data_IF_699098760465
#
_entry.id   IF_699098760465
#
_cell.length_a   1.000
_cell.length_b   1.000
_cell.length_c   1.000
_cell.angle_alpha   90.00
_cell.angle_beta   90.00
_cell.angle_gamma   90.00
#
_symmetry.space_group_name_H-M   'P 1'
#
loop_
_entity.id
_entity.type
_entity.pdbx_description
1 polymer ?
#
# COMPACT_ATOMS: atom_id res chain seq x y z
N UNK A 1 -2.68 -31.39 2.54
CA UNK A 1 -1.84 -30.71 3.24
C UNK A 1 -1.83 -30.26 4.64
N UNK A 2 -0.73 -30.71 5.24
CA UNK A 2 -0.47 -29.59 6.39
C UNK A 2 -0.13 -27.89 6.25
N UNK A 3 -0.65 -27.40 7.40
CA UNK A 3 -0.89 -26.31 7.62
C UNK A 3 0.56 -25.69 7.13
N UNK A 4 1.49 -26.24 7.73
CA UNK A 4 3.27 -25.30 8.24
C UNK A 4 3.70 -26.20 6.58
N UNK A 5 3.30 -27.41 5.82
CA UNK A 5 3.58 -27.65 4.52
C UNK A 5 3.54 -26.72 3.39
N UNK A 6 2.08 -26.39 4.05
CA UNK A 6 1.60 -25.17 3.04
C UNK A 6 2.36 -24.16 3.13
N UNK A 7 2.80 -23.36 3.93
CA UNK A 7 3.39 -21.97 4.62
C UNK A 7 4.86 -22.25 4.21
N UNK A 8 5.53 -23.72 4.45
CA UNK A 8 6.69 -23.83 3.33
C UNK A 8 7.09 -23.97 2.41
N UNK A 9 5.76 -23.95 1.68
CA UNK A 9 5.81 -23.86 0.18
C UNK A 9 5.42 -22.69 -0.91
N UNK A 10 4.61 -22.27 0.23
CA UNK A 10 4.07 -21.15 -0.14
C UNK A 10 5.88 -19.72 0.25
N UNK A 11 6.39 -20.28 1.27
CA UNK A 11 7.82 -18.95 1.41
C UNK A 11 8.95 -19.92 0.63
N UNK A 12 8.70 -20.98 0.15
CA UNK A 12 9.48 -21.19 -1.01
C UNK A 12 9.17 -20.76 -2.41
N UNK A 13 8.23 -21.15 -2.98
CA UNK A 13 7.55 -20.35 -4.00
C UNK A 13 8.34 -18.38 -3.95
N UNK A 14 7.77 -17.89 -2.97
CA UNK A 14 8.43 -16.46 -2.96
C UNK A 14 9.90 -16.13 -2.80
N UNK A 15 10.76 -16.77 -1.82
CA UNK A 15 11.65 -17.14 -2.51
C UNK A 15 12.93 -17.69 -3.63
N UNK A 16 11.63 -17.89 -4.55
CA UNK A 16 12.08 -18.64 -5.92
C UNK A 16 11.82 -17.16 -6.71
N UNK A 17 11.28 -15.96 -6.54
CA UNK A 17 10.33 -15.29 -7.45
C UNK A 17 9.12 -15.72 -7.96
N UNK A 18 8.87 -16.84 -7.70
CA UNK A 18 6.95 -17.24 -7.94
C UNK A 18 6.28 -16.90 -7.36
N UNK A 19 6.09 -15.36 -7.46
CA UNK A 19 4.86 -15.00 -6.63
C UNK A 19 3.53 -15.60 -6.97
N UNK A 20 3.30 -15.89 -8.23
CA UNK A 20 1.69 -16.33 -9.03
C UNK A 20 1.52 -17.66 -8.50
N UNK A 21 2.46 -18.87 -8.36
CA UNK A 21 2.65 -19.69 -7.67
C UNK A 21 2.49 -19.56 -6.10
N UNK A 22 2.89 -18.86 -5.70
CA UNK A 22 2.71 -18.72 -4.37
C UNK A 22 1.25 -17.97 -3.92
N UNK A 23 0.55 -17.14 -4.43
CA UNK A 23 -0.81 -16.98 -4.61
C UNK A 23 -1.98 -18.15 -5.12
N UNK A 24 -1.22 -18.49 -5.70
CA UNK A 24 -2.37 -20.05 -6.66
C UNK A 24 -2.20 -20.58 -5.24
N UNK A 25 -1.18 -21.55 -4.61
CA UNK A 25 -1.36 -22.50 -3.87
C UNK A 25 -1.97 -21.76 -2.32
N UNK A 26 -2.29 -20.38 -2.08
CA UNK A 26 -2.99 -19.59 -1.49
C UNK A 26 -4.46 -19.42 -1.66
N UNK A 27 -4.90 -19.52 -2.98
CA UNK A 27 -6.00 -20.05 -3.36
C UNK A 27 -6.52 -21.08 -3.71
N UNK A 28 -5.82 -22.01 -4.02
CA UNK A 28 -6.84 -23.59 -3.94
C UNK A 28 -6.69 -24.01 -2.43
N UNK A 29 -6.12 -23.00 -1.02
CA UNK A 29 -6.01 -23.34 0.28
C UNK A 29 -7.94 -23.02 0.30
N UNK A 30 -8.04 -21.86 0.13
CA UNK A 30 -9.64 -20.98 -0.19
C UNK A 30 -10.43 -22.08 -0.59
N UNK A 31 -10.07 -22.30 -2.33
CA UNK A 31 -11.08 -23.08 -2.38
C UNK A 31 -11.26 -24.38 -2.20
N UNK A 32 -10.67 -24.82 -1.31
CA UNK A 32 -10.41 -26.42 -1.00
C UNK A 32 -10.78 -26.68 0.48
N UNK A 33 -10.48 -25.62 1.60
CA UNK A 33 -10.82 -25.64 3.11
C UNK A 33 -11.83 -24.35 3.23
N UNK A 34 -12.00 -23.46 2.35
CA UNK A 34 -12.43 -22.13 2.95
C UNK A 34 -11.92 -20.86 3.44
N UNK A 35 -12.24 -19.84 3.46
CA UNK A 35 -11.39 -18.78 3.62
C UNK A 35 -11.23 -18.80 4.97
N UNK A 36 -11.88 -19.12 5.95
CA UNK A 36 -11.11 -19.33 7.32
C UNK A 36 -9.91 -20.38 7.88
N UNK A 37 -9.64 -20.84 6.71
CA UNK A 37 -8.34 -21.80 6.79
C UNK A 37 -7.07 -20.98 5.85
N UNK A 38 -7.48 -20.27 4.93
CA UNK A 38 -6.78 -19.38 4.49
C UNK A 38 -6.20 -17.97 5.25
N UNK A 39 -7.31 -17.68 6.29
CA UNK A 39 -6.99 -16.38 7.35
C UNK A 39 -5.91 -17.23 8.41
N UNK A 40 -6.16 -18.39 9.25
CA UNK A 40 -4.97 -19.18 9.81
C UNK A 40 -3.66 -19.10 8.91
N UNK A 41 -3.65 -19.53 8.10
CA UNK A 41 -2.64 -19.26 7.04
C UNK A 41 -1.55 -18.01 7.25
N UNK A 42 -2.20 -16.99 6.44
CA UNK A 42 -2.11 -15.25 6.83
C UNK A 42 -1.77 -15.09 8.04
N UNK A 43 -2.16 -15.38 9.20
CA UNK A 43 -1.76 -15.23 10.41
C UNK A 43 -0.31 -15.76 10.81
N UNK A 44 -0.20 -16.82 10.15
CA UNK A 44 1.64 -17.15 10.42
C UNK A 44 1.90 -17.34 9.26
N UNK A 45 1.86 -16.31 8.83
CA UNK A 45 3.04 -16.14 7.83
C UNK A 45 3.65 -14.67 7.51
N UNK A 46 4.76 -14.71 7.35
CA UNK A 46 5.47 -13.36 7.63
C UNK A 46 5.42 -12.38 6.70
N UNK A 47 4.61 -10.50 7.63
CA UNK A 47 4.63 -9.54 6.91
C UNK A 47 4.77 -9.31 5.72
N UNK A 48 6.26 -9.85 5.41
CA UNK A 48 7.41 -9.57 3.81
C UNK A 48 6.59 -10.64 2.83
N UNK A 49 6.14 -11.48 3.39
CA UNK A 49 5.60 -12.76 2.53
C UNK A 49 4.54 -12.18 2.11
N UNK A 50 3.55 -12.00 2.94
CA UNK A 50 2.63 -11.65 2.52
C UNK A 50 2.16 -10.09 1.70
N UNK A 51 3.22 -9.24 2.00
CA UNK A 51 3.68 -7.98 0.94
C UNK A 51 3.84 -8.46 0.16
N UNK A 52 5.09 -9.43 -0.78
CA UNK A 52 5.41 -9.68 -1.64
C UNK A 52 4.47 -10.27 -2.65
N UNK A 53 2.99 -11.03 -2.19
CA UNK A 53 1.68 -11.14 -2.89
C UNK A 53 1.18 -10.59 -3.35
N UNK A 54 0.59 -9.38 -1.91
CA UNK A 54 -0.68 -8.34 -2.56
C UNK A 54 0.22 -7.52 -3.37
N UNK A 55 1.17 -6.82 -3.05
CA UNK A 55 1.98 -5.90 -3.89
C UNK A 55 1.84 -6.09 -5.70
N UNK A 56 1.70 -7.69 -6.10
CA UNK A 56 1.52 -7.85 -7.38
C UNK A 56 0.07 -7.64 -7.53
N UNK A 57 -0.90 -7.01 -6.69
CA UNK A 57 -2.21 -6.97 -7.18
C UNK A 57 -2.45 -6.19 -6.74
N UNK A 58 -3.87 -5.39 -7.81
CA UNK A 58 -4.66 -4.03 -7.79
C UNK A 58 -5.71 -4.62 -8.37
N UNK A 59 -6.31 -3.09 -8.59
CA UNK A 59 -8.06 -3.39 -8.87
C UNK A 59 -8.18 -3.85 -10.13
N UNK A 60 -7.32 -3.93 -11.19
CA UNK A 60 -7.27 -4.90 -11.79
C UNK A 60 -6.99 -6.55 -12.74
N UNK A 61 -6.43 -6.70 -11.09
CA UNK A 61 -5.51 -7.99 -10.76
C UNK A 61 -5.75 -8.56 -9.78
N UNK A 62 -6.94 -9.03 -9.39
CA UNK A 62 -8.07 -9.22 -8.03
C UNK A 62 -7.00 -10.70 -6.97
N UNK A 63 -6.91 -10.57 -5.97
CA UNK A 63 -6.47 -11.45 -4.99
C UNK A 63 -7.20 -11.66 -4.05
N UNK A 64 -7.58 -13.61 -3.54
CA UNK A 64 -8.45 -13.68 -2.47
C UNK A 64 -7.49 -13.19 -1.40
N UNK A 65 -6.16 -13.44 -1.87
CA UNK A 65 -5.37 -12.39 -0.03
C UNK A 65 -5.68 -10.84 0.34
N UNK A 66 -5.94 -10.16 -1.41
CA UNK A 66 -6.30 -8.98 -0.84
C UNK A 66 -7.70 -8.35 -0.53
N UNK A 67 -8.51 -9.76 -0.47
CA UNK A 67 -9.95 -9.62 0.24
C UNK A 67 -9.97 -10.15 1.68
N UNK A 68 -9.29 -11.42 1.96
CA UNK A 68 -8.76 -11.48 3.39
C UNK A 68 -8.08 -11.23 4.22
N UNK A 69 -6.67 -10.08 3.84
CA UNK A 69 -5.55 -9.70 4.63
C UNK A 69 -6.83 -8.51 5.70
N UNK A 70 -6.20 -8.95 7.14
CA UNK A 70 -6.80 -8.24 8.37
C UNK A 70 -5.76 -6.48 8.30
N UNK A 71 -6.48 -5.64 8.71
CA UNK A 71 -5.97 -4.35 8.99
C UNK A 71 -4.98 -4.51 9.58
N UNK A 72 -4.79 -5.14 11.02
CA UNK A 72 -2.97 -4.94 11.25
C UNK A 72 -2.27 -5.92 10.05
N UNK A 73 -2.71 -6.90 9.51
CA UNK A 73 -1.29 -7.39 8.48
C UNK A 73 -1.66 -6.65 7.45
N UNK A 74 -2.61 -5.83 6.90
CA UNK A 74 -1.94 -4.81 5.83
C UNK A 74 -1.08 -3.63 6.41
N UNK A 75 -1.15 -3.08 7.66
CA UNK A 75 -0.40 -1.90 8.43
C UNK A 75 1.09 -2.88 8.04
N UNK A 76 1.12 -3.74 8.72
CA UNK A 76 2.76 -4.47 8.51
C UNK A 76 3.45 -3.95 7.03
N UNK A 77 2.62 -4.56 6.44
CA UNK A 77 2.57 -4.92 4.90
C UNK A 77 2.91 -3.70 4.24
N UNK A 78 1.96 -2.60 4.43
CA UNK A 78 2.40 -1.32 4.09
C UNK A 78 3.60 -0.33 4.43
N UNK A 79 3.69 -0.23 5.63
CA UNK A 79 5.16 0.26 6.10
C UNK A 79 6.60 -0.34 5.91
N UNK A 80 6.85 -1.82 5.59
CA UNK A 80 7.66 -2.32 5.15
C UNK A 80 8.01 -2.08 3.32
N UNK A 81 6.81 -1.71 2.96
CA UNK A 81 6.83 -1.33 1.33
C UNK A 81 7.80 -0.34 0.33
N UNK A 82 8.44 0.50 1.49
CA UNK A 82 9.25 1.31 1.33
C UNK A 82 11.18 0.13 0.77
N UNK A 83 11.09 -0.96 1.17
CA UNK A 83 12.34 -1.92 1.26
C UNK A 83 12.29 -2.22 -0.10
N UNK A 84 11.29 -2.60 -1.01
CA UNK A 84 10.94 -2.09 -2.18
C UNK A 84 12.22 -1.64 -3.69
N UNK A 85 11.99 -0.13 -2.89
CA UNK A 85 12.67 1.24 -3.42
C UNK A 85 11.76 1.63 -4.87
N UNK A 86 10.65 1.42 -4.97
CA UNK A 86 9.58 1.24 -5.85
C UNK A 86 9.66 3.10 -6.02
N UNK A 87 10.30 3.60 -6.86
CA UNK A 87 10.59 5.29 -7.15
C UNK A 87 9.15 5.79 -7.81
N UNK A 88 8.25 5.29 -8.37
CA UNK A 88 6.88 5.43 -8.78
C UNK A 88 5.96 5.72 -7.79
N UNK A 89 6.49 4.58 -6.81
CA UNK A 89 5.29 4.19 -6.29
C UNK A 89 4.03 3.73 -6.36
N UNK A 90 4.26 3.08 -7.70
CA UNK A 90 3.09 2.25 -8.40
C UNK A 90 2.14 1.44 -7.72
N UNK A 91 3.14 0.40 -7.35
CA UNK A 91 3.05 -0.77 -6.74
C UNK A 91 2.20 -0.43 -5.17
N UNK A 92 2.61 0.33 -4.22
CA UNK A 92 1.91 0.91 -2.98
C UNK A 92 0.90 1.58 -3.24
N UNK A 93 0.93 2.10 -4.33
CA UNK A 93 -0.58 3.17 -4.85
C UNK A 93 -1.65 1.97 -4.99
N UNK A 94 -1.40 0.99 -5.97
CA UNK A 94 -2.37 -0.09 -6.32
C UNK A 94 -3.19 -0.72 -5.33
N UNK A 95 -1.96 -1.46 -4.40
CA UNK A 95 -2.04 -2.70 -3.52
C UNK A 95 -2.92 -1.33 -2.30
N UNK A 96 -2.72 -0.39 -2.27
CA UNK A 96 -3.41 0.41 -1.16
C UNK A 96 -4.78 0.46 -1.25
N UNK A 97 -5.17 1.22 -2.48
CA UNK A 97 -6.11 1.35 -3.54
C UNK A 97 -7.24 -0.20 -3.41
N UNK A 98 -6.79 -0.97 -3.72
CA UNK A 98 -7.25 -2.55 -3.94
C UNK A 98 -7.74 -3.36 -2.95
N UNK A 99 -7.03 -2.85 -1.48
CA UNK A 99 -6.88 -3.28 0.03
C UNK A 99 -7.96 -2.27 0.71
N UNK A 100 -8.06 -1.20 0.59
CA UNK A 100 -8.52 -0.39 1.02
C UNK A 100 -9.95 0.09 1.08
N UNK A 101 -10.29 -0.15 -0.51
CA UNK A 101 -11.17 0.16 -1.18
C UNK A 101 -12.29 -1.17 -1.99
N UNK A 102 -11.57 -2.91 -1.18
CA UNK A 102 -12.62 -3.47 -1.41
C UNK A 102 -13.74 -3.61 -1.59
N UNK A 103 -14.15 -3.02 -0.07
CA UNK A 103 -15.48 -2.98 0.38
C UNK A 103 -16.05 -1.55 0.92
N UNK A 104 -16.91 -2.04 1.79
CA UNK A 104 -17.74 -0.30 2.26
C UNK A 104 -16.51 0.89 2.90
N UNK A 105 -16.72 1.90 2.77
CA UNK A 105 -16.24 2.90 3.31
C UNK A 105 -15.93 2.85 4.60
N UNK A 106 -16.44 2.30 5.97
CA UNK A 106 -16.44 1.51 7.07
C UNK A 106 -15.40 1.09 7.39
N UNK A 107 -15.01 -0.36 6.47
CA UNK A 107 -13.90 -1.08 6.52
C UNK A 107 -12.29 0.07 6.12
N UNK A 108 -12.57 0.57 4.95
CA UNK A 108 -11.50 1.76 5.37
C UNK A 108 -10.77 2.56 5.61
N UNK A 109 -11.84 2.70 6.95
CA UNK A 109 -11.26 3.31 8.15
C UNK A 109 -10.52 2.57 9.28
N UNK A 110 -10.78 1.08 9.05
CA UNK A 110 -10.19 0.52 10.10
C UNK A 110 -8.53 -0.15 9.84
N UNK A 111 -8.66 -0.11 8.39
CA UNK A 111 -7.12 -0.27 7.71
C UNK A 111 -6.27 0.89 7.87
N UNK A 112 -6.77 2.24 7.55
CA UNK A 112 -6.33 3.53 7.78
C UNK A 112 -5.67 3.82 9.03
N UNK A 113 -6.70 3.24 10.29
CA UNK A 113 -6.49 3.38 11.15
C UNK A 113 -5.27 2.48 12.00
N UNK A 114 -5.37 0.99 11.27
CA UNK A 114 -4.47 0.53 11.61
C UNK A 114 -2.93 0.82 11.23
N UNK A 115 -2.82 1.25 9.90
CA UNK A 115 -1.56 1.70 9.39
C UNK A 115 -1.41 3.09 10.36
N UNK A 116 -1.62 3.89 10.05
CA UNK A 116 -1.73 5.20 11.28
C UNK A 116 -1.26 4.89 12.76
N UNK A 117 -1.90 3.49 13.83
CA UNK A 117 -0.88 3.38 14.63
C UNK A 117 0.48 2.47 14.70
N UNK A 118 0.77 2.06 13.42
CA UNK A 118 1.89 1.73 13.05
C UNK A 118 3.10 2.55 13.01
N UNK A 119 4.11 2.18 13.66
CA UNK A 119 5.42 3.09 13.25
C UNK A 119 6.04 3.50 11.70
N UNK A 120 5.79 3.95 11.17
CA UNK A 120 6.18 4.32 9.58
C UNK A 120 5.17 4.66 9.02
N UNK A 121 3.66 4.26 9.88
CA UNK A 121 2.37 4.24 8.87
C UNK A 121 2.33 5.67 7.62
N UNK A 122 2.37 6.81 8.83
CA UNK A 122 2.54 8.01 7.95
C UNK A 122 3.32 8.64 7.25
N UNK A 123 4.68 7.54 6.91
CA UNK A 123 5.55 7.72 6.54
C UNK A 123 5.21 7.03 5.01
N UNK A 124 4.43 5.96 5.12
CA UNK A 124 4.09 5.21 3.84
C UNK A 124 2.78 5.58 3.32
N UNK A 125 1.91 6.41 4.19
CA UNK A 125 0.62 7.10 3.51
C UNK A 125 1.19 8.55 2.63
N UNK A 126 2.43 9.01 3.26
CA UNK A 126 3.26 9.98 2.53
C UNK A 126 3.30 9.91 1.18
N UNK A 127 4.06 8.43 0.98
CA UNK A 127 4.94 7.96 -0.25
C UNK A 127 3.55 7.63 -0.79
N UNK A 128 2.16 7.22 -0.47
CA UNK A 128 1.44 7.20 -1.60
C UNK A 128 0.79 8.28 -2.10
N UNK A 129 0.95 9.86 -1.81
CA UNK A 129 0.37 11.04 -2.00
C UNK A 129 2.04 11.89 -2.65
N UNK A 130 2.92 10.88 -2.77
CA UNK A 130 3.91 11.75 -3.30
C UNK A 130 3.60 12.63 -4.73
N UNK A 131 3.28 12.05 -5.60
CA UNK A 131 2.79 12.46 -6.88
C UNK A 131 1.58 13.68 -7.18
N UNK A 132 1.19 13.15 -6.03
CA UNK A 132 -0.56 14.68 -5.60
C UNK A 132 -0.12 15.49 -4.62
N UNK A 133 1.23 16.06 -4.61
CA UNK A 133 2.06 16.83 -3.00
C UNK A 133 1.59 18.01 -3.14
N UNK A 134 1.10 18.81 -4.38
CA UNK A 134 0.82 19.75 -4.13
C UNK A 134 -1.12 19.96 -4.32
N UNK A 135 -1.73 19.05 -4.81
CA UNK A 135 -3.20 18.85 -4.67
C UNK A 135 -3.37 18.65 -3.05
N UNK A 136 -2.64 17.82 -2.14
CA UNK A 136 -2.81 18.04 -1.02
C UNK A 136 -3.14 18.66 -0.23
N UNK A 137 -2.16 19.84 -0.08
CA UNK A 137 -2.05 20.94 0.68
C UNK A 137 -2.58 21.69 -0.27
N UNK A 138 -3.35 21.81 -1.31
CA UNK A 138 -4.27 22.95 -1.47
C UNK A 138 -5.53 21.97 -0.91
N UNK A 139 -5.79 20.83 -0.87
CA UNK A 139 -6.92 20.46 -0.20
C UNK A 139 -6.92 20.53 1.00
N UNK A 140 -5.60 20.36 1.56
CA UNK A 140 -5.86 20.97 3.09
C UNK A 140 -6.12 22.16 3.61
N UNK A 141 -5.68 23.06 2.65
CA UNK A 141 -5.90 24.76 2.67
C UNK A 141 -7.58 25.03 2.51
N UNK A 142 -8.00 24.35 1.31
CA UNK A 142 -9.49 25.24 0.45
C UNK A 142 -10.67 24.07 1.24
N UNK A 143 -10.54 23.08 1.30
CA UNK A 143 -11.50 21.86 1.79
C UNK A 143 -12.20 21.20 0.19
N UNK A 144 -11.29 21.39 -0.79
CA UNK A 144 -11.91 21.24 -2.27
C UNK A 144 -10.94 20.87 -3.40
N UNK A 145 -10.95 20.41 -4.17
CA UNK A 145 -9.99 19.64 -5.36
C UNK A 145 -10.77 20.38 -6.51
N UNK A 146 -9.97 21.79 -5.88
CA UNK A 146 -9.62 22.54 -7.79
C UNK A 146 -7.86 22.97 -8.15
N UNK A 147 -7.51 22.43 -8.88
CA UNK A 147 -6.26 22.44 -9.54
C UNK A 147 -5.87 24.05 -9.29
N UNK A 148 -6.14 25.00 -9.87
CA UNK A 148 -6.35 26.71 -9.64
C UNK A 148 -5.33 26.69 -8.54
N UNK A 149 -6.03 26.40 -7.09
CA UNK A 149 -5.36 26.42 -5.70
C UNK A 149 -4.19 25.83 -5.57
N UNK A 150 -3.37 24.81 -6.64
CA UNK A 150 -2.27 23.92 -6.40
C UNK A 150 -0.46 24.75 -5.56
N UNK A 151 -0.88 26.30 -6.57
CA UNK A 151 0.22 26.90 -5.81
C UNK A 151 -0.09 27.48 -5.06
N UNK A 152 -1.01 28.11 -4.10
CA UNK A 152 -1.42 28.67 -3.29
C UNK A 152 -0.22 28.16 -1.78
N UNK A 153 -0.14 29.24 -1.11
CA UNK A 153 0.72 29.48 0.30
C UNK A 153 -0.05 28.45 1.27
N UNK A 154 0.88 27.65 1.54
CA UNK A 154 0.80 26.30 2.77
C UNK A 154 0.07 26.94 3.76
N UNK A 155 -0.64 26.26 4.43
CA UNK A 155 -0.94 26.69 5.96
C UNK A 155 0.22 26.55 7.07
N UNK A 156 0.57 27.57 7.48
CA UNK A 156 1.21 26.83 8.97
C UNK A 156 0.55 25.96 9.61
N UNK A 157 1.85 25.40 10.49
CA UNK A 157 1.26 24.07 11.22
C UNK A 157 0.01 24.32 12.00
N UNK A 158 0.56 25.54 12.60
CA UNK A 158 -0.98 25.86 13.76
C UNK A 158 -2.31 26.16 12.84
N UNK A 159 -2.28 26.69 11.88
CA UNK A 159 -3.65 26.82 11.06
C UNK A 159 -4.60 25.31 11.00
N UNK A 160 -3.07 24.42 10.39
CA UNK A 160 -3.77 23.24 9.52
C UNK A 160 -4.00 22.49 11.28
N UNK A 161 -3.81 22.51 12.03
CA UNK A 161 -4.09 22.05 13.49
C UNK A 161 -6.09 22.91 13.79
N UNK A 162 -5.77 23.72 13.65
CA UNK A 162 -7.00 24.61 13.41
C UNK A 162 -8.17 24.16 12.65
N UNK A 163 -7.84 23.78 11.85
CA UNK A 163 -8.26 23.01 10.89
C UNK A 163 -9.01 22.01 10.79
N UNK A 164 -8.49 20.89 11.57
CA UNK A 164 -8.50 19.34 11.53
C UNK A 164 -10.07 18.76 11.67
N UNK A 165 -11.52 19.50 12.37
CA UNK A 165 -12.48 19.42 12.64
C UNK A 165 -13.35 20.65 11.88
N UNK A 166 -12.81 21.05 10.46
CA UNK A 166 -13.86 21.96 9.65
C UNK A 166 -14.67 20.63 8.59
N UNK A 167 -15.91 21.07 8.96
CA UNK A 167 -16.87 20.39 8.16
C UNK A 167 -16.27 19.97 6.51
N UNK A 168 -16.35 19.04 5.94
CA UNK A 168 -16.48 18.64 4.48
C UNK A 168 -16.93 19.88 3.44
N UNK A 169 -16.41 20.12 2.70
CA UNK A 169 -17.01 21.21 1.45
C UNK A 169 -17.39 20.40 0.38
N UNK A 170 -16.87 19.36 0.46
CA UNK A 170 -17.17 18.29 -0.75
C UNK A 170 -17.27 16.88 0.13
N UNK A 171 -18.45 16.60 -0.60
CA UNK A 171 -18.92 15.18 0.19
C UNK A 171 -18.36 14.13 -0.60
N UNK A 172 -18.18 12.84 0.61
CA UNK A 172 -17.87 11.70 -0.08
C UNK A 172 -18.38 11.13 -1.22
N UNK A 173 -19.51 11.07 -1.95
CA UNK A 173 -20.16 10.87 -2.53
C UNK A 173 -19.86 11.10 -4.25
N UNK A 174 -18.88 12.54 -4.32
CA UNK A 174 -18.41 13.22 -4.87
C UNK A 174 -16.69 12.55 -5.43
N UNK A 175 -16.06 11.86 -4.70
CA UNK A 175 -15.01 11.98 -4.52
C UNK A 175 -14.18 10.10 -4.52
N UNK A 176 -15.64 9.17 -4.04
CA UNK A 176 -15.75 8.04 -4.42
C UNK A 176 -15.32 7.15 -5.62
N UNK A 177 -14.15 7.52 -5.59
CA UNK A 177 -13.58 7.06 -7.07
C UNK A 177 -12.47 5.80 -6.45
N UNK A 178 -12.49 5.39 -5.46
CA UNK A 178 -11.34 4.25 -4.95
C UNK A 178 -9.49 4.65 -5.18
N UNK A 179 -9.51 6.16 -5.84
CA UNK A 179 -8.20 6.89 -5.42
C UNK A 179 -7.85 7.56 -4.62
N UNK A 180 -7.07 8.57 -4.56
CA UNK A 180 -6.36 9.27 -4.11
C UNK A 180 -7.24 10.30 -3.78
N UNK A 181 -7.91 11.24 -4.33
CA UNK A 181 -9.01 11.90 -3.94
C UNK A 181 -9.84 10.92 -2.12
N UNK A 182 -10.68 9.94 -2.81
CA UNK A 182 -11.37 9.35 -1.78
C UNK A 182 -10.62 8.80 -0.43
N UNK A 183 -9.40 8.73 -0.99
CA UNK A 183 -8.68 8.49 0.43
C UNK A 183 -7.93 9.69 1.04
N UNK A 184 -7.86 10.96 0.64
CA UNK A 184 -6.88 11.90 0.91
C UNK A 184 -8.29 12.54 2.00
N UNK A 185 -9.78 12.37 1.16
CA UNK A 185 -11.30 12.82 1.93
C UNK A 185 -11.43 11.94 3.41
N UNK A 186 -10.92 10.74 3.48
CA UNK A 186 -10.92 10.10 4.51
C UNK A 186 -10.53 10.17 5.30
N UNK A 187 -8.84 9.78 5.14
CA UNK A 187 -7.58 10.80 6.10
C UNK A 187 -8.50 12.36 6.75
N UNK A 188 -8.66 13.27 5.43
CA UNK A 188 -8.99 14.52 6.97
C UNK A 188 -10.26 14.28 7.23
N UNK A 189 -11.29 13.96 6.81
CA UNK A 189 -12.08 14.02 8.00
C UNK A 189 -13.17 12.87 8.79
N UNK A 190 -12.53 11.72 8.03
CA UNK A 190 -12.78 10.52 9.40
C UNK A 190 -11.31 10.36 10.56
N UNK A 191 -10.25 10.77 10.13
CA UNK A 191 -8.55 10.18 10.87
C UNK A 191 -7.72 11.38 10.52
N UNK A 192 -8.41 12.62 11.30
CA UNK A 192 -7.83 14.46 10.96
C UNK A 192 -6.74 14.75 11.47
N UNK A 193 -6.39 13.38 12.94
CA UNK A 193 -4.79 13.56 13.21
C UNK A 193 -4.03 12.97 12.43
N UNK A 194 -4.26 11.65 12.03
CA UNK A 194 -3.81 11.24 10.62
C UNK A 194 -3.16 11.78 9.61
N UNK A 195 -4.18 12.39 8.93
CA UNK A 195 -4.04 13.45 7.81
C UNK A 195 -3.31 14.04 8.05
N UNK A 196 -2.99 14.89 9.46
CA UNK A 196 -2.28 15.85 9.76
C UNK A 196 -0.42 15.52 9.63
N UNK A 197 -0.62 14.16 10.46
CA UNK A 197 0.90 13.75 10.83
C UNK A 197 1.73 13.09 9.44
N UNK A 198 0.38 12.77 8.54
CA UNK A 198 1.14 12.11 7.00
C UNK A 198 1.50 13.42 6.55
N UNK A 199 0.51 14.58 6.30
CA UNK A 199 0.83 15.86 5.57
C UNK A 199 2.02 16.70 6.03
N UNK A 200 2.31 16.57 7.46
CA UNK A 200 3.87 17.05 7.63
C UNK A 200 5.00 16.06 7.13
N UNK A 201 4.84 14.78 7.31
CA UNK A 201 5.90 14.08 7.00
C UNK A 201 5.61 14.38 5.19
N UNK A 202 5.22 14.42 4.22
CA UNK A 202 4.85 14.77 3.20
C UNK A 202 5.49 16.07 2.98
N UNK A 203 5.26 16.90 3.98
CA UNK A 203 5.92 18.32 3.79
C UNK A 203 7.67 18.26 4.03
N UNK A 204 8.02 17.15 4.34
CA UNK A 204 9.51 17.06 5.26
C UNK A 204 9.95 16.34 3.86
N UNK A 205 9.58 15.20 2.94
CA UNK A 205 10.13 14.82 2.08
C UNK A 205 10.11 15.59 0.49
N UNK A 206 9.52 16.22 0.86
CA UNK A 206 9.36 17.67 -0.63
C UNK A 206 10.04 18.68 -0.22
N UNK A 207 10.75 18.78 0.77
CA UNK A 207 11.73 19.77 1.35
C UNK A 207 12.86 19.25 1.19
N UNK A 208 13.21 18.19 1.10
CA UNK A 208 14.26 16.97 1.32
C UNK A 208 14.97 16.87 -0.21
N UNK A 209 13.57 16.61 -0.72
CA UNK A 209 13.50 16.86 -2.61
C UNK A 209 14.18 17.78 -2.53
N UNK A 210 13.90 19.01 -2.58
CA UNK A 210 14.07 20.18 -3.37
C UNK A 210 15.35 20.94 -2.62
N UNK A 211 15.69 20.30 -1.82
CA UNK A 211 17.11 20.30 -1.45
C UNK A 211 18.22 19.24 -1.41
N UNK A 212 17.65 18.44 -2.46
CA UNK A 212 18.87 17.37 -2.81
C UNK A 212 19.09 16.32 -2.13
N UNK A 213 18.49 15.79 -1.04
CA UNK A 213 18.75 15.17 -0.20
C UNK A 213 18.26 13.66 0.27
N UNK A 214 17.30 13.53 -1.23
CA UNK A 214 16.63 12.09 -1.30
C UNK A 214 18.06 10.98 -1.77
N UNK A 215 18.87 11.33 -1.70
CA UNK A 215 20.21 10.29 -2.80
C UNK A 215 20.69 9.52 -1.28
N UNK A 216 20.85 10.05 -0.19
CA UNK A 216 21.64 9.39 1.04
C UNK A 216 21.78 8.92 2.18
N UNK A 217 19.98 8.22 2.64
CA UNK A 217 19.94 8.16 4.19
C UNK A 217 19.76 6.28 3.87
N UNK A 218 19.54 5.46 3.07
CA UNK A 218 19.32 3.93 3.65
C UNK A 218 20.85 3.48 2.80
N UNK A 219 21.48 3.11 4.07
CA UNK A 219 22.68 2.63 3.93
C UNK A 219 22.37 1.11 3.87
N UNK A 220 23.29 0.15 2.81
CA UNK A 220 23.13 -1.46 2.70
C UNK A 220 22.68 -2.33 4.01
N UNK A 221 21.80 -2.44 4.52
CA UNK A 221 21.57 -3.36 5.21
C UNK A 221 21.53 -4.63 4.53
N UNK A 222 22.02 -5.81 4.10
CA UNK A 222 21.45 -7.00 3.93
C UNK A 222 20.16 -7.80 4.23
N UNK A 223 19.22 -7.04 3.98
CA UNK A 223 17.48 -7.12 4.54
C UNK A 223 17.09 -8.75 4.10
N UNK A 224 17.09 -9.49 2.98
CA UNK A 224 16.75 -10.48 2.82
C UNK A 224 16.07 -10.23 1.79
N UNK A 225 15.90 -9.20 0.71
CA UNK A 225 14.42 -9.10 -0.34
C UNK A 225 14.91 -10.47 -1.34
N UNK A 226 13.60 -10.49 -1.90
CA UNK A 226 13.26 -11.04 -2.73
C UNK A 226 13.59 -10.40 -3.87
N UNK A 227 14.56 -11.00 -4.65
CA UNK A 227 14.68 -10.20 -5.50
C UNK A 227 13.59 -10.01 -7.27
N UNK A 228 12.78 -8.92 -6.92
CA UNK A 228 11.90 -8.45 -7.39
C UNK A 228 12.03 -7.58 -8.55
N UNK A 229 13.48 -7.12 -8.92
CA UNK A 229 13.62 -6.28 -9.71
C UNK A 229 13.29 -6.16 -10.72
N UNK A 230 12.67 -6.62 -11.23
CA UNK A 230 12.29 -6.36 -12.78
C UNK A 230 10.65 -6.39 -12.81
N UNK A 231 9.62 -6.36 -11.51
CA UNK A 231 8.58 -6.07 -11.26
C UNK A 231 8.67 -4.20 -10.89
N UNK A 232 9.76 -3.57 -9.88
CA UNK A 232 9.54 -2.90 -9.93
C UNK A 232 10.32 -1.60 -10.38
N UNK A 233 10.81 -2.16 -11.81
CA UNK A 233 10.97 -1.63 -13.27
C UNK A 233 10.07 -1.64 -14.34
N UNK A 234 9.11 -2.37 -13.83
CA UNK A 234 7.55 -2.56 -14.43
C UNK A 234 7.93 -3.54 -15.33
N UNK A 235 8.35 -4.34 -15.33
CA UNK A 235 8.32 -5.64 -15.80
C UNK A 235 7.30 -6.84 -15.42
N UNK A 236 6.37 -7.28 -15.74
CA UNK A 236 5.52 -8.27 -14.91
C UNK A 236 6.43 -9.66 -14.63
N UNK A 237 6.52 -10.52 -13.87
CA UNK A 237 7.16 -11.45 -13.34
C UNK A 237 6.46 -12.80 -14.25
N UNK A 238 7.54 -13.21 -15.02
CA UNK A 238 6.96 -14.27 -16.07
C UNK A 238 6.81 -15.19 -15.04
N UNK A 239 5.56 -16.40 -15.42
CA UNK A 239 5.98 -17.83 -14.69
C UNK A 239 6.36 -18.26 -15.26
N UNK A 240 7.12 -18.95 -14.20
CA UNK A 240 8.41 -20.10 -14.01
C UNK A 240 7.74 -21.14 -15.51
N UNK A 241 8.38 -20.78 -16.49
CA UNK A 241 8.32 -22.04 -17.85
C UNK A 241 9.08 -23.17 -16.64
N UNK A 242 7.76 -23.98 -17.19
CA UNK A 242 8.12 -25.07 -16.86
C UNK A 242 9.15 -25.88 -17.79
N UNK A 243 10.48 -25.97 -17.44
CA UNK A 243 11.70 -26.08 -18.56
C UNK A 243 11.37 -28.18 -18.65
N UNK A 244 10.76 -28.54 -18.39
CA UNK A 244 10.05 -30.08 -19.01
C UNK A 244 9.69 -30.55 -20.27
N UNK A 245 9.89 -29.48 -21.51
CA UNK A 245 8.97 -29.71 -22.66
C UNK A 245 9.88 -29.11 -23.93
N UNK A 246 11.46 -29.50 -23.73
CA UNK A 246 12.35 -29.73 -24.47
C UNK A 246 13.02 -31.06 -24.97
N UNK A 247 12.69 -32.33 -25.62
CA UNK A 247 13.08 -33.19 -26.28
C UNK A 247 12.13 -34.18 -26.64
N UNK A 248 12.14 -33.30 -27.99
CA UNK A 248 11.54 -33.65 -29.09
C UNK A 248 11.12 -32.26 -30.39
N UNK A 249 11.91 -32.67 -31.44
CA UNK A 249 12.35 -33.05 -32.37
C UNK A 249 13.12 -33.01 -33.59
#
# INVERSE_FOLDING_TARGET
MSQLALIEKTQALIAAGDIVGAESVLTELADSEGDGALLVVLEQLPAKDILAVIREYDDSKESIVNLLITPPQFAHAVVIEKQYKDLTRTHLRGMMNSVIFRDESAEAIEFLTAIGDLEGGSEALADYFTEKWSRIEAFARTGVFDTVEDDGEMLSEQALYQSAYVRPRVELDEVADQDWMQMAWLLRHELPDLFIEMLLVLRAKARAHDLGLDDEEEAEEDDGKVETGDTDRGKATPAARDDDEESAI
#
